data_IF_517172854169
#
_entry.id   IF_517172854169
#
_cell.length_a   1.000
_cell.length_b   1.000
_cell.length_c   1.000
_cell.angle_alpha   90.00
_cell.angle_beta   90.00
_cell.angle_gamma   90.00
#
_symmetry.space_group_name_H-M   'P 1'
#
loop_
_entity.id
_entity.type
_entity.pdbx_description
1 polymer ?
#
# COMPACT_ATOMS: atom_id res chain seq x y z
N UNK A 1 -2.84 0.85 -38.18
CA UNK A 1 -3.44 -0.32 -36.84
C UNK A 1 -2.10 -0.43 -36.01
N UNK A 2 -1.75 0.30 -35.13
CA UNK A 2 -0.85 0.13 -34.34
C UNK A 2 -1.26 -0.15 -32.86
N UNK A 3 -1.50 -0.98 -31.99
CA UNK A 3 -2.12 -1.40 -30.99
C UNK A 3 -0.86 -0.62 -29.62
N UNK A 4 -1.27 1.01 -29.17
CA UNK A 4 -0.89 0.92 -28.15
C UNK A 4 -1.42 0.48 -26.50
N UNK A 5 -0.31 -0.43 -26.21
CA UNK A 5 -0.77 -1.36 -24.81
C UNK A 5 -0.62 -0.05 -24.17
N UNK A 6 -1.95 -0.15 -23.17
CA UNK A 6 -2.27 1.06 -22.23
C UNK A 6 -1.71 0.09 -21.41
N UNK A 7 -0.68 0.57 -20.57
CA UNK A 7 -0.18 0.35 -19.11
C UNK A 7 -1.21 0.78 -17.79
N UNK A 8 -1.28 0.39 -17.60
CA UNK A 8 -2.07 0.66 -16.29
C UNK A 8 -1.09 1.47 -15.01
N UNK A 9 -2.22 2.30 -14.68
CA UNK A 9 -1.40 3.37 -13.17
C UNK A 9 -0.66 2.68 -12.16
N UNK A 10 -1.02 1.55 -11.93
CA UNK A 10 0.28 0.61 -11.29
C UNK A 10 1.01 -0.30 -11.75
N UNK A 11 1.14 -0.20 -12.92
CA UNK A 11 2.63 -0.81 -13.55
C UNK A 11 3.94 0.09 -13.58
N UNK A 12 3.31 1.23 -13.64
CA UNK A 12 4.57 2.57 -14.16
C UNK A 12 4.46 2.57 -12.75
N UNK A 13 3.84 3.12 -11.70
CA UNK A 13 4.34 3.12 -9.94
C UNK A 13 4.78 1.81 -9.29
N UNK A 14 4.54 0.76 -10.63
CA UNK A 14 5.49 -0.54 -9.50
C UNK A 14 7.37 -0.73 -9.98
N UNK A 15 7.27 -0.07 -11.52
CA UNK A 15 8.89 -0.24 -11.94
C UNK A 15 9.36 1.34 -11.40
N UNK A 16 8.93 2.14 -11.46
CA UNK A 16 9.75 3.43 -9.95
C UNK A 16 9.81 2.82 -8.96
N UNK A 17 8.93 2.23 -8.28
CA UNK A 17 9.51 1.39 -7.17
C UNK A 17 10.76 0.58 -7.19
N UNK A 18 10.63 -0.62 -8.34
CA UNK A 18 11.35 -1.58 -8.29
C UNK A 18 13.23 -0.91 -8.23
N UNK A 19 13.55 0.23 -9.48
CA UNK A 19 14.54 1.01 -9.23
C UNK A 19 15.03 1.79 -8.21
N UNK A 20 14.06 2.46 -7.12
CA UNK A 20 14.55 3.00 -6.16
C UNK A 20 15.03 2.57 -5.31
N UNK A 21 14.64 1.17 -5.07
CA UNK A 21 14.64 -0.05 -4.19
C UNK A 21 16.14 -0.59 -4.57
N UNK A 22 16.37 -0.78 -5.97
CA UNK A 22 17.83 -1.08 -6.28
C UNK A 22 18.39 -0.65 -5.62
N UNK A 23 18.26 1.19 -6.52
CA UNK A 23 19.48 1.90 -6.17
C UNK A 23 19.87 2.44 -4.66
N UNK A 24 18.60 2.38 -4.06
CA UNK A 24 19.31 2.25 -2.93
C UNK A 24 19.83 1.32 -2.01
N UNK A 25 19.72 -0.12 -2.75
CA UNK A 25 20.47 -1.53 -2.05
C UNK A 25 22.17 -1.13 -2.87
N UNK A 26 22.09 -0.69 -3.89
CA UNK A 26 23.48 -0.46 -4.73
C UNK A 26 24.23 0.64 -3.54
N UNK A 27 23.62 1.92 -3.74
CA UNK A 27 24.06 2.63 -2.75
C UNK A 27 24.33 2.21 -1.47
N UNK A 28 23.95 1.46 -0.40
CA UNK A 28 24.01 0.53 0.57
C UNK A 28 25.34 -0.11 0.59
N UNK A 29 25.34 -0.69 -0.44
CA UNK A 29 26.77 -1.93 -0.87
C UNK A 29 27.92 -1.09 -1.18
N UNK A 30 28.16 0.17 -1.06
CA UNK A 30 29.19 1.32 -1.34
C UNK A 30 29.34 1.70 -3.22
N UNK A 31 28.19 1.51 -3.95
CA UNK A 31 28.27 1.81 -5.20
C UNK A 31 27.58 3.18 -5.25
N UNK A 32 28.09 3.87 -6.53
CA UNK A 32 27.64 5.39 -6.15
C UNK A 32 26.87 6.03 -7.20
N UNK A 33 25.56 5.75 -7.75
CA UNK A 33 24.69 5.87 -9.21
C UNK A 33 25.21 7.39 -9.84
N UNK A 34 25.92 7.32 -11.05
CA UNK A 34 26.37 8.27 -11.57
C UNK A 34 25.08 9.31 -12.59
N UNK A 35 24.30 8.06 -13.05
CA UNK A 35 23.28 8.89 -14.06
C UNK A 35 22.29 7.55 -14.24
N UNK A 36 21.05 8.12 -14.08
CA UNK A 36 19.72 7.01 -14.24
C UNK A 36 19.21 7.52 -15.83
N UNK A 37 18.43 6.52 -16.27
CA UNK A 37 17.73 6.33 -17.78
C UNK A 37 18.65 6.74 -18.82
N UNK A 38 20.09 6.30 -18.84
CA UNK A 38 21.09 6.95 -19.55
C UNK A 38 20.92 6.73 -21.39
N UNK A 39 20.53 7.11 -22.02
CA UNK A 39 20.43 6.57 -23.44
C UNK A 39 21.67 6.22 -23.87
N UNK A 40 21.69 5.04 -25.12
CA UNK A 40 23.29 5.00 -25.31
C UNK A 40 22.95 5.21 -26.89
N UNK A 41 23.86 6.46 -27.06
CA UNK A 41 23.58 6.63 -28.73
C UNK A 41 25.27 6.41 -28.92
N UNK A 42 24.83 5.65 -30.36
CA UNK A 42 26.37 5.00 -31.24
C UNK A 42 26.03 6.16 -32.75
N UNK A 43 27.30 6.61 -33.23
CA UNK A 43 26.71 7.38 -34.35
C UNK A 43 25.62 8.33 -34.72
N UNK A 44 25.12 8.88 -33.54
CA UNK A 44 23.80 10.03 -33.86
C UNK A 44 22.54 8.95 -33.69
N UNK A 45 23.03 7.74 -33.33
CA UNK A 45 21.48 6.94 -33.26
C UNK A 45 21.47 6.56 -32.30
N UNK A 46 20.26 6.84 -31.48
CA UNK A 46 20.02 5.67 -29.81
C UNK A 46 19.77 4.35 -30.05
N UNK A 47 20.65 3.65 -29.78
CA UNK A 47 20.19 1.76 -29.92
C UNK A 47 19.97 1.26 -28.64
N UNK A 48 19.98 1.86 -27.38
CA UNK A 48 19.47 1.43 -26.11
C UNK A 48 19.24 2.54 -25.11
N UNK A 49 18.61 1.87 -24.14
CA UNK A 49 18.95 2.58 -22.68
C UNK A 49 19.05 1.80 -20.93
N UNK A 50 19.89 2.22 -20.13
CA UNK A 50 19.85 1.31 -19.47
C UNK A 50 19.39 2.34 -17.83
N UNK A 51 19.28 1.43 -17.03
CA UNK A 51 18.29 1.85 -15.78
C UNK A 51 19.23 3.30 -14.89
N UNK A 52 20.53 2.27 -14.86
CA UNK A 52 21.75 3.53 -14.47
C UNK A 52 23.16 2.95 -14.88
N UNK A 53 24.12 4.56 -14.64
CA UNK A 53 25.71 3.73 -14.75
C UNK A 53 26.09 4.04 -13.44
N UNK A 54 26.42 3.03 -12.75
CA UNK A 54 26.85 3.22 -11.34
C UNK A 54 28.64 3.29 -10.87
N UNK A 55 29.21 3.79 -10.57
CA UNK A 55 30.93 3.30 -9.72
C UNK A 55 30.59 2.53 -9.26
N UNK A 56 31.28 1.49 -9.07
CA UNK A 56 31.74 0.54 -7.67
C UNK A 56 32.13 1.21 -6.89
N UNK A 57 32.42 0.09 -5.47
CA UNK A 57 33.26 0.39 -3.94
C UNK A 57 35.03 0.50 -4.59
N UNK A 58 35.27 -0.22 -5.76
CA UNK A 58 36.42 0.14 -6.18
C UNK A 58 37.05 0.73 -7.56
N UNK A 59 35.90 1.54 -7.87
CA UNK A 59 36.28 2.41 -8.84
C UNK A 59 35.63 1.79 -10.15
N UNK A 60 35.37 0.19 -10.40
CA UNK A 60 34.68 0.29 -11.23
C UNK A 60 33.34 0.96 -11.82
N UNK A 61 33.01 1.10 -13.36
CA UNK A 61 31.94 1.32 -13.99
C UNK A 61 31.03 0.08 -13.94
N UNK A 62 29.90 0.54 -13.95
CA UNK A 62 28.95 -0.89 -13.49
C UNK A 62 27.57 -0.11 -14.65
N UNK A 63 26.90 -0.98 -15.63
CA UNK A 63 25.63 -0.70 -16.18
C UNK A 63 24.70 -1.69 -15.49
N UNK A 64 23.91 -1.16 -14.84
CA UNK A 64 23.21 -1.36 -14.37
C UNK A 64 21.56 -1.87 -14.88
N UNK A 65 20.86 -2.62 -14.97
CA UNK A 65 19.71 -3.13 -15.45
C UNK A 65 18.97 -3.70 -14.26
N UNK A 66 17.56 -3.43 -13.73
CA UNK A 66 16.90 -3.60 -13.26
C UNK A 66 15.71 -4.22 -13.45
N UNK A 67 15.43 -5.67 -12.86
CA UNK A 67 14.53 -6.50 -13.13
C UNK A 67 13.76 -6.51 -11.87
N UNK A 68 11.97 -6.48 -12.26
CA UNK A 68 11.10 -6.54 -11.06
C UNK A 68 11.22 -8.02 -11.05
N UNK A 69 11.27 -9.12 -11.93
CA UNK A 69 11.01 -9.83 -11.78
C UNK A 69 12.54 -11.38 -12.33
N UNK A 70 12.09 -12.24 -12.31
CA UNK A 70 13.31 -13.20 -12.49
C UNK A 70 14.24 -12.99 -13.75
N UNK A 71 15.73 -13.02 -13.86
CA UNK A 71 16.65 -12.88 -15.18
C UNK A 71 16.27 -14.25 -15.98
N UNK A 72 15.98 -13.64 -17.38
CA UNK A 72 15.82 -14.81 -18.47
C UNK A 72 17.59 -14.49 -18.97
N UNK A 73 17.55 -15.40 -19.96
CA UNK A 73 18.72 -15.08 -21.29
C UNK A 73 18.34 -14.31 -22.14
N UNK A 74 17.56 -13.67 -22.02
CA UNK A 74 17.28 -12.21 -23.12
C UNK A 74 17.76 -11.06 -22.46
N UNK A 75 17.14 -10.91 -20.64
CA UNK A 75 17.55 -9.99 -20.04
C UNK A 75 19.44 -9.77 -19.68
N UNK A 76 20.00 -11.05 -19.41
CA UNK A 76 21.20 -11.15 -19.55
C UNK A 76 22.03 -10.79 -20.81
N UNK A 77 21.57 -11.27 -22.30
CA UNK A 77 21.84 -10.61 -22.59
C UNK A 77 22.00 -9.42 -23.09
N UNK A 78 20.91 -9.05 -22.84
CA UNK A 78 20.53 -6.95 -23.00
C UNK A 78 21.86 -6.30 -22.39
N UNK A 79 21.75 -6.99 -20.89
CA UNK A 79 22.64 -6.29 -20.13
C UNK A 79 24.19 -6.00 -20.50
N UNK A 80 24.42 -7.37 -20.88
CA UNK A 80 25.87 -7.74 -21.63
C UNK A 80 26.36 -6.65 -22.96
N UNK A 81 25.53 -6.39 -23.52
CA UNK A 81 25.61 -5.71 -24.79
C UNK A 81 25.41 -4.28 -24.86
N UNK A 82 24.65 -3.95 -23.81
CA UNK A 82 24.42 -2.45 -23.53
C UNK A 82 26.23 -1.87 -22.26
N UNK A 83 26.40 -3.07 -21.72
CA UNK A 83 27.66 -2.98 -20.85
C UNK A 83 28.95 -3.01 -21.85
N UNK A 84 29.12 -3.50 -22.31
CA UNK A 84 29.91 -3.74 -23.57
C UNK A 84 30.00 -2.33 -24.42
N UNK A 85 28.74 -1.56 -25.00
CA UNK A 85 28.82 -0.05 -25.81
C UNK A 85 29.14 1.00 -24.96
N UNK A 86 29.04 0.58 -23.66
CA UNK A 86 29.35 1.91 -22.79
C UNK A 86 31.03 1.34 -21.66
N UNK A 87 31.39 0.69 -22.48
CA UNK A 87 32.69 0.37 -21.59
C UNK A 87 32.71 0.11 -20.32
N UNK A 88 31.51 -0.66 -19.96
CA UNK A 88 31.74 -0.86 -18.08
C UNK A 88 31.15 -2.32 -17.69
N UNK A 89 31.21 -2.63 -16.69
CA UNK A 89 30.66 -4.21 -16.32
C UNK A 89 29.22 -4.57 -16.45
N UNK A 90 28.85 -5.23 -16.52
CA UNK A 90 27.05 -4.99 -16.48
C UNK A 90 26.69 -6.04 -14.84
N UNK A 91 25.99 -5.17 -14.46
CA UNK A 91 25.47 -5.59 -13.17
C UNK A 91 23.70 -5.31 -13.29
N UNK A 92 23.05 -6.52 -13.23
CA UNK A 92 21.86 -7.00 -12.25
C UNK A 92 21.32 -6.49 -11.09
N UNK A 93 19.92 -6.01 -10.96
CA UNK A 93 19.21 -6.58 -9.41
C UNK A 93 18.22 -6.84 -10.10
N UNK A 94 17.31 -8.51 -9.56
CA UNK A 94 16.34 -8.89 -9.91
C UNK A 94 16.06 -9.85 -8.31
N UNK A 95 14.85 -10.61 -8.74
CA UNK A 95 14.27 -11.68 -7.98
C UNK A 95 15.06 -13.17 -8.18
N UNK A 96 16.64 -13.09 -8.26
CA UNK A 96 16.91 -14.14 -8.74
C UNK A 96 16.68 -14.45 -10.63
N UNK A 97 17.26 -15.95 -10.70
CA UNK A 97 17.30 -16.54 -11.94
C UNK A 97 16.04 -17.02 -12.16
N UNK A 98 15.16 -17.19 -13.51
CA UNK A 98 14.20 -17.77 -14.73
C UNK A 98 14.50 -19.08 -14.60
N UNK A 99 15.70 -19.97 -15.21
CA UNK A 99 16.24 -21.36 -14.66
C UNK A 99 17.98 -21.18 -14.80
N UNK A 100 17.99 -22.29 -14.59
CA UNK A 100 19.28 -22.82 -14.48
C UNK A 100 20.62 -22.72 -15.66
N UNK A 101 19.80 -22.43 -17.08
CA UNK A 101 20.40 -22.17 -18.08
C UNK A 101 20.87 -20.21 -18.06
N UNK A 102 20.03 -19.79 -17.57
CA UNK A 102 20.25 -18.20 -17.31
C UNK A 102 21.57 -18.40 -16.13
N UNK A 103 21.71 -18.86 -15.45
CA UNK A 103 22.67 -18.92 -14.36
C UNK A 103 23.96 -18.74 -14.47
N UNK A 104 23.65 -20.12 -15.44
CA UNK A 104 25.11 -20.21 -15.94
C UNK A 104 25.31 -19.79 -17.08
N UNK A 105 24.71 -18.86 -18.13
CA UNK A 105 25.36 -17.58 -18.65
C UNK A 105 25.80 -16.62 -18.21
N UNK A 106 24.93 -15.95 -17.16
CA UNK A 106 25.48 -14.70 -16.66
C UNK A 106 26.80 -15.07 -15.97
N UNK A 107 27.31 -16.25 -15.27
CA UNK A 107 28.78 -16.34 -14.66
C UNK A 107 29.49 -16.66 -16.21
N UNK A 108 29.28 -17.09 -16.74
CA UNK A 108 29.81 -17.23 -18.31
C UNK A 108 30.36 -15.88 -19.08
N UNK A 109 29.33 -15.04 -18.90
CA UNK A 109 29.36 -13.59 -19.93
C UNK A 109 30.01 -12.58 -18.45
N UNK A 110 30.29 -12.76 -17.69
CA UNK A 110 30.51 -11.79 -16.59
C UNK A 110 29.73 -10.91 -15.95
N UNK A 111 28.12 -11.48 -16.48
CA UNK A 111 27.21 -10.54 -15.79
C UNK A 111 27.17 -11.12 -13.74
N UNK A 112 27.17 -9.86 -13.13
CA UNK A 112 26.96 -9.70 -11.68
C UNK A 112 25.50 -9.71 -11.63
N UNK A 113 25.19 -10.40 -10.80
CA UNK A 113 23.99 -10.43 -10.17
C UNK A 113 23.39 -10.39 -9.02
N UNK A 114 22.83 -9.33 -8.18
CA UNK A 114 22.18 -9.43 -6.96
C UNK A 114 20.59 -9.69 -6.83
N UNK A 115 20.83 -10.59 -6.30
CA UNK A 115 19.02 -11.73 -5.65
C UNK A 115 18.33 -10.63 -4.79
N UNK A 116 17.67 -9.73 -5.31
CA UNK A 116 16.34 -9.50 -4.01
C UNK A 116 16.01 -10.56 -2.86
N UNK A 117 16.20 -11.71 -3.29
CA UNK A 117 15.43 -12.82 -2.50
C UNK A 117 16.45 -13.18 -1.38
N UNK A 118 17.70 -12.46 -1.38
CA UNK A 118 19.11 -12.53 -0.31
C UNK A 118 18.75 -11.38 0.38
N UNK A 119 17.99 -10.94 -0.02
CA UNK A 119 18.10 -9.02 0.48
C UNK A 119 16.94 -8.99 1.28
N UNK A 120 16.81 -8.91 2.74
CA UNK A 120 15.82 -8.28 3.36
C UNK A 120 15.94 -6.67 3.18
N UNK A 121 15.40 -5.80 2.11
CA UNK A 121 15.64 -4.34 1.68
C UNK A 121 14.43 -3.80 3.31
N UNK A 122 14.01 -4.32 3.89
CA UNK A 122 13.48 -3.55 5.02
C UNK A 122 14.14 -4.34 5.87
N UNK A 123 14.58 -3.66 6.74
CA UNK A 123 15.47 -3.66 8.30
C UNK A 123 14.14 -3.78 9.11
N UNK A 124 14.86 -4.46 10.45
CA UNK A 124 13.49 -4.37 11.77
C UNK A 124 12.68 -3.53 11.52
N UNK A 125 13.29 -2.10 11.76
CA UNK A 125 12.78 -0.28 12.04
C UNK A 125 12.04 -0.56 11.51
N UNK A 126 12.27 -0.36 10.22
CA UNK A 126 11.29 0.44 8.72
C UNK A 126 9.68 -0.61 8.98
N UNK A 127 10.25 -2.42 9.49
CA UNK A 127 9.50 -2.91 9.35
C UNK A 127 7.86 -2.50 10.94
N UNK A 128 8.87 -1.95 11.55
CA UNK A 128 8.44 -1.48 12.91
C UNK A 128 7.74 -0.80 13.08
N UNK A 129 8.33 0.31 12.13
CA UNK A 129 7.76 1.67 11.64
C UNK A 129 6.43 1.44 10.68
N UNK A 130 6.31 0.64 9.75
CA UNK A 130 4.78 0.37 8.99
C UNK A 130 4.06 -0.41 9.53
N UNK A 131 4.54 -1.35 10.25
CA UNK A 131 3.18 -1.58 11.31
C UNK A 131 2.64 -1.09 12.31
N UNK A 132 3.47 -0.34 12.85
CA UNK A 132 3.05 0.91 14.05
C UNK A 132 2.19 1.91 13.18
N UNK A 133 2.77 2.43 11.97
CA UNK A 133 1.80 3.15 11.36
C UNK A 133 0.66 2.98 11.01
N UNK A 134 1.01 1.70 10.08
CA UNK A 134 -0.33 1.04 9.87
C UNK A 134 -1.63 0.90 10.77
N UNK A 135 -0.97 0.91 12.36
CA UNK A 135 -2.42 0.41 13.28
C UNK A 135 -2.13 1.34 14.01
N UNK A 136 -1.71 2.49 13.76
CA UNK A 136 -1.66 4.19 13.75
C UNK A 136 -2.88 4.31 13.68
N UNK A 137 -3.11 4.95 12.22
CA UNK A 137 -4.27 4.79 11.12
C UNK A 137 -5.17 4.12 11.19
N UNK A 138 -5.30 2.77 11.62
CA UNK A 138 -6.63 2.03 11.54
C UNK A 138 -7.41 2.89 13.32
N UNK A 139 -6.12 3.18 14.37
CA UNK A 139 -6.86 3.53 15.54
C UNK A 139 -7.41 4.86 15.53
N UNK A 140 -6.87 6.14 15.12
CA UNK A 140 -6.94 7.02 14.54
C UNK A 140 -8.50 7.37 13.97
N UNK A 141 -8.49 6.43 12.99
CA UNK A 141 -9.30 6.30 12.18
C UNK A 141 -10.93 5.89 12.95
N UNK A 142 -10.28 4.98 13.57
CA UNK A 142 -11.34 4.43 15.05
C UNK A 142 -11.89 5.73 15.62
N UNK A 143 -10.63 6.53 16.58
CA UNK A 143 -11.15 7.63 17.19
C UNK A 143 -11.91 8.78 16.96
N UNK A 144 -11.47 8.76 15.18
CA UNK A 144 -12.45 9.79 14.66
C UNK A 144 -14.05 9.37 14.13
N UNK A 145 -14.08 8.37 14.30
CA UNK A 145 -15.20 7.84 13.92
C UNK A 145 -16.28 8.44 15.34
N UNK A 146 -15.38 7.98 16.50
CA UNK A 146 -16.15 8.05 17.81
C UNK A 146 -16.59 9.65 17.90
N UNK A 147 -15.53 10.54 17.83
CA UNK A 147 -15.49 12.04 18.13
C UNK A 147 -16.35 12.93 16.77
N UNK A 148 -15.96 12.64 15.91
CA UNK A 148 -16.37 13.75 14.78
C UNK A 148 -18.11 13.74 14.64
N UNK A 149 -17.93 15.16 15.35
CA UNK A 149 -19.52 15.64 15.25
C UNK A 149 -20.36 15.65 13.60
N UNK A 150 -19.24 15.75 13.06
CA UNK A 150 -20.06 15.73 11.53
C UNK A 150 -20.33 14.96 11.03
N UNK A 151 -20.10 13.40 11.55
CA UNK A 151 -20.70 12.20 11.42
C UNK A 151 -22.41 12.04 11.70
N UNK A 152 -23.19 12.03 11.00
CA UNK A 152 -24.46 12.00 11.33
C UNK A 152 -25.29 10.43 10.57
N UNK A 153 -25.65 9.53 11.65
CA UNK A 153 -26.14 8.53 11.58
C UNK A 153 -27.60 8.55 11.77
N UNK A 154 -28.50 8.15 10.43
CA UNK A 154 -29.96 8.29 10.39
C UNK A 154 -30.51 7.34 11.57
N UNK A 155 -31.12 7.15 12.12
CA UNK A 155 -31.92 5.99 13.46
C UNK A 155 -32.43 4.72 12.30
N UNK A 156 -32.58 4.94 10.87
CA UNK A 156 -32.87 3.45 9.82
C UNK A 156 -31.15 3.16 9.92
N UNK A 157 -30.50 3.34 9.84
CA UNK A 157 -29.13 2.85 9.69
C UNK A 157 -28.35 2.70 11.07
N UNK A 158 -28.81 2.55 12.27
CA UNK A 158 -28.37 2.25 13.80
C UNK A 158 -28.89 1.03 13.19
N UNK A 159 -29.76 0.23 13.22
CA UNK A 159 -30.51 -1.23 13.03
C UNK A 159 -29.44 -1.46 12.18
N UNK A 160 -29.19 -1.42 11.04
CA UNK A 160 -28.61 -2.15 10.12
C UNK A 160 -26.96 -2.11 10.14
N UNK A 161 -26.38 -0.72 11.09
CA UNK A 161 -24.90 -1.02 11.89
C UNK A 161 -25.03 -2.10 12.69
N UNK A 162 -26.09 -2.20 13.90
CA UNK A 162 -25.96 -2.95 14.20
C UNK A 162 -25.82 -4.86 13.62
N UNK A 163 -26.70 -5.27 12.78
CA UNK A 163 -26.95 -6.31 12.29
C UNK A 163 -25.36 -6.22 11.21
N UNK A 164 -24.99 -5.88 11.11
CA UNK A 164 -23.18 -5.45 10.55
C UNK A 164 -22.50 -5.90 11.31
N UNK A 165 -22.49 -5.24 12.54
CA UNK A 165 -21.16 -5.78 13.62
C UNK A 165 -21.38 -6.71 14.11
N UNK A 166 -22.69 -7.31 14.44
CA UNK A 166 -23.23 -8.55 14.62
C UNK A 166 -22.61 -9.58 14.44
N UNK A 167 -23.02 -9.80 12.95
CA UNK A 167 -22.59 -10.93 11.71
C UNK A 167 -21.27 -10.82 10.99
N UNK A 168 -20.81 -12.00 10.42
CA UNK A 168 -19.63 -12.41 9.72
C UNK A 168 -20.23 -12.07 8.65
N UNK A 169 -20.98 -12.03 7.93
CA UNK A 169 -21.41 -11.91 5.91
C UNK A 169 -22.69 -10.74 6.13
N UNK A 170 -22.55 -10.28 4.65
CA UNK A 170 -23.65 -9.46 4.96
C UNK A 170 -25.32 -9.45 4.18
N UNK A 171 -24.86 -11.02 3.71
CA UNK A 171 -26.48 -11.68 3.61
C UNK A 171 -26.76 -12.30 5.59
N UNK A 172 -26.02 -12.68 6.37
CA UNK A 172 -26.47 -12.68 7.84
C UNK A 172 -27.15 -11.26 8.54
N UNK A 173 -26.55 -10.30 8.02
CA UNK A 173 -27.16 -9.20 8.53
C UNK A 173 -28.31 -8.86 7.65
N UNK A 174 -28.40 -9.07 6.37
CA UNK A 174 -30.06 -9.06 5.67
C UNK A 174 -30.90 -9.85 5.92
N UNK A 175 -30.47 -11.18 6.40
CA UNK A 175 -31.55 -12.16 6.82
C UNK A 175 -31.70 -12.00 8.44
N UNK A 176 -30.48 -11.62 8.92
CA UNK A 176 -31.29 -11.15 10.35
C UNK A 176 -31.91 -10.08 10.31
N UNK A 177 -32.01 -8.75 10.09
CA UNK A 177 -33.08 -7.76 9.68
C UNK A 177 -34.84 -8.40 8.71
N UNK A 178 -34.67 -9.29 7.95
CA UNK A 178 -35.89 -9.41 7.13
C UNK A 178 -35.84 -8.88 6.31
N UNK A 179 -34.61 -8.17 5.48
CA UNK A 179 -34.71 -6.82 4.28
C UNK A 179 -33.85 -7.81 3.44
N UNK A 180 -33.51 -6.97 2.24
CA UNK A 180 -32.94 -7.63 1.25
C UNK A 180 -31.31 -7.04 1.88
N UNK A 181 -30.21 -7.94 0.83
CA UNK A 181 -29.17 -7.29 0.82
C UNK A 181 -28.94 -6.29 0.54
N UNK A 182 -29.70 -5.48 -0.85
CA UNK A 182 -29.38 -4.57 -1.18
C UNK A 182 -29.71 -3.50 -0.50
N UNK A 183 -30.76 -3.76 0.63
CA UNK A 183 -30.88 -2.55 1.74
C UNK A 183 -29.74 -2.28 2.68
N UNK A 184 -29.08 -3.68 3.08
CA UNK A 184 -28.11 -3.85 3.77
C UNK A 184 -26.93 -3.22 3.30
N UNK A 185 -26.76 -3.33 1.82
CA UNK A 185 -25.54 -2.74 0.95
C UNK A 185 -25.40 -1.58 1.14
N UNK A 186 -26.86 -0.77 0.82
CA UNK A 186 -26.61 0.82 0.94
C UNK A 186 -26.28 1.39 1.87
N UNK A 187 -26.28 0.67 3.16
CA UNK A 187 -25.58 1.05 4.40
C UNK A 187 -24.38 0.61 4.57
N UNK A 188 -23.76 -0.37 4.21
CA UNK A 188 -22.59 -0.22 4.14
C UNK A 188 -21.67 0.41 2.69
N UNK A 189 -22.19 1.09 1.76
CA UNK A 189 -21.77 1.44 0.95
C UNK A 189 -21.62 3.20 1.57
N UNK A 190 -22.85 3.19 2.42
CA UNK A 190 -22.61 4.97 2.94
C UNK A 190 -21.39 4.71 4.05
N UNK A 191 -21.41 3.79 4.74
CA UNK A 191 -20.27 3.79 6.11
C UNK A 191 -18.60 3.69 5.16
N UNK A 192 -18.48 3.04 4.16
CA UNK A 192 -17.62 2.94 3.03
C UNK A 192 -17.19 4.48 2.47
N UNK A 193 -18.24 5.89 2.38
CA UNK A 193 -18.17 6.65 2.29
C UNK A 193 -17.15 7.29 3.52
N UNK A 194 -17.81 7.50 5.05
CA UNK A 194 -17.07 7.64 5.79
C UNK A 194 -16.35 7.38 6.25
N UNK A 195 -15.57 6.22 5.90
CA UNK A 195 -14.45 6.14 6.45
C UNK A 195 -13.72 5.04 5.76
N UNK A 196 -12.28 5.31 5.47
CA UNK A 196 -11.51 4.38 4.73
C UNK A 196 -11.13 3.13 5.78
N UNK A 197 -11.48 2.77 6.70
CA UNK A 197 -11.71 1.45 7.43
C UNK A 197 -12.44 0.37 6.89
N UNK A 198 -13.73 0.99 6.59
CA UNK A 198 -14.78 0.28 5.96
C UNK A 198 -14.72 0.00 4.81
N UNK A 199 -13.91 0.68 4.00
CA UNK A 199 -13.20 0.02 2.29
C UNK A 199 -12.64 -1.34 2.53
N UNK A 200 -11.57 -1.58 3.54
CA UNK A 200 -11.10 -2.27 3.92
C UNK A 200 -11.39 -4.07 3.76
N UNK A 201 -12.91 -3.86 3.84
CA UNK A 201 -13.44 -5.29 3.52
C UNK A 201 -14.77 -5.38 4.86
N UNK A 202 -14.93 -6.39 4.64
CA UNK A 202 -16.52 -6.42 5.59
C UNK A 202 -15.97 -6.79 7.29
N UNK A 203 -14.90 -7.67 7.45
CA UNK A 203 -14.45 -7.39 8.80
C UNK A 203 -13.90 -5.97 9.51
N UNK A 204 -13.31 -5.10 8.48
CA UNK A 204 -13.76 -3.87 9.11
C UNK A 204 -14.18 -2.80 8.95
N UNK A 205 -15.41 -3.08 8.10
CA UNK A 205 -16.57 -2.15 8.22
C UNK A 205 -17.33 -2.79 9.67
N UNK A 206 -17.03 -4.02 10.40
CA UNK A 206 -18.19 -4.33 11.56
C UNK A 206 -17.37 -3.44 12.16
N UNK A 207 -16.27 -3.17 12.59
CA UNK A 207 -15.22 -2.54 13.31
C UNK A 207 -16.33 -1.17 13.40
N UNK A 208 -16.01 -0.32 12.01
CA UNK A 208 -16.49 0.67 12.31
C UNK A 208 -17.83 0.70 12.50
N UNK A 209 -18.89 -0.11 12.34
CA UNK A 209 -20.57 0.02 12.84
C UNK A 209 -19.98 -0.13 13.92
N UNK A 210 -19.54 -1.08 14.84
CA UNK A 210 -18.96 -1.02 16.09
C UNK A 210 -19.15 0.32 16.77
N UNK A 211 -17.94 1.09 16.12
CA UNK A 211 -17.90 1.84 17.08
C UNK A 211 -18.83 3.09 16.77
N UNK A 212 -19.24 2.93 15.72
CA UNK A 212 -20.59 4.21 15.69
C UNK A 212 -21.74 3.79 16.50
N UNK A 213 -21.89 2.51 16.72
CA UNK A 213 -23.11 2.27 17.75
C UNK A 213 -22.29 2.69 19.31
N UNK A 214 -20.77 2.46 19.79
CA UNK A 214 -20.67 3.21 21.23
C UNK A 214 -21.04 4.34 20.86
N UNK A 215 -20.42 5.22 19.88
CA UNK A 215 -20.67 6.48 19.86
C UNK A 215 -22.53 7.00 19.90
N UNK A 216 -23.62 6.23 19.35
CA UNK A 216 -24.66 6.47 19.53
C UNK A 216 -25.07 6.49 21.10
N UNK A 217 -24.91 5.47 21.88
CA UNK A 217 -24.50 4.85 23.23
C UNK A 217 -24.42 5.75 23.90
N UNK A 218 -23.10 6.14 23.78
CA UNK A 218 -22.55 7.71 25.12
C UNK A 218 -23.48 8.76 24.41
N UNK A 219 -23.79 8.96 23.32
CA UNK A 219 -24.51 10.58 22.81
C UNK A 219 -26.07 10.19 23.70
N UNK A 220 -26.91 9.22 23.56
CA UNK A 220 -27.72 9.09 24.18
C UNK A 220 -27.78 8.91 25.75
N UNK A 221 -26.97 8.34 26.47
CA UNK A 221 -26.16 8.57 27.75
C UNK A 221 -26.17 10.17 28.20
N UNK A 222 -25.17 10.93 27.37
CA UNK A 222 -25.11 12.16 27.80
C UNK A 222 -26.77 13.52 27.63
N UNK A 223 -26.99 12.48 26.43
CA UNK A 223 -28.60 13.55 26.85
C UNK A 223 -29.42 13.20 27.52
N UNK A 224 -29.55 11.79 28.08
CA UNK A 224 -30.49 11.45 29.04
C UNK A 224 -29.47 12.02 30.81
N UNK A 225 -28.69 12.08 30.66
CA UNK A 225 -27.96 13.02 32.13
C UNK A 225 -27.91 14.10 31.59
N UNK A 226 -28.10 15.45 31.01
CA UNK A 226 -28.53 16.67 30.58
C UNK A 226 -29.70 16.26 31.30
N UNK A 227 -30.84 15.60 30.55
CA UNK A 227 -32.35 15.96 30.94
C UNK A 227 -32.44 15.78 32.37
N UNK A 228 -31.81 15.09 33.10
CA UNK A 228 -31.79 14.41 34.73
C UNK A 228 -31.06 15.86 35.37
N UNK A 229 -29.96 16.44 34.87
CA UNK A 229 -29.73 17.52 35.37
C UNK A 229 -30.61 18.50 35.37
N UNK A 230 -31.24 19.09 33.98
CA UNK A 230 -32.05 20.31 34.07
C UNK A 230 -33.58 19.74 35.17
N UNK A 231 -33.83 18.92 34.88
CA UNK A 231 -34.99 18.15 35.99
C UNK A 231 -34.51 18.57 37.29
N UNK A 232 -33.68 18.16 37.64
CA UNK A 232 -33.40 18.22 39.21
C UNK A 232 -33.10 20.05 39.81
N UNK A 233 -32.50 20.75 39.07
CA UNK A 233 -32.01 22.23 38.74
C UNK A 233 -33.71 22.67 38.67
N UNK A 234 -34.57 22.32 37.76
CA UNK A 234 -36.20 23.15 38.24
C UNK A 234 -36.87 22.43 39.44
N UNK A 235 -36.62 21.75 39.99
CA UNK A 235 -37.12 20.84 41.11
C UNK A 235 -36.51 21.41 42.14
N UNK A 236 -34.93 22.32 42.36
CA UNK A 236 -34.10 23.20 43.23
C UNK A 236 -35.10 24.40 43.27
N UNK A 237 -35.10 25.00 42.09
CA UNK A 237 -36.07 26.32 42.29
C UNK A 237 -36.90 26.42 42.64
N UNK A 238 -37.87 25.50 42.60
CA UNK A 238 -39.17 25.19 42.94
C UNK A 238 -39.52 25.03 44.44
N UNK A 239 -37.97 24.57 45.09
CA UNK A 239 -38.13 24.40 46.29
C UNK A 239 -37.56 25.84 47.40
N UNK A 240 -37.12 26.94 46.79
CA UNK A 240 -36.60 27.92 47.04
C UNK A 240 -35.63 27.85 47.42
N UNK A 241 -34.55 26.88 46.75
CA UNK A 241 -33.07 26.73 47.29
C UNK A 241 -31.97 27.30 45.96
#
# INVERSE_FOLDING_TARGET
MRGALQLTKGGVRRWLASERIAFRLLEQRGYKILETHKRIVVDGVEIGEVDALAEGPEGEFYVVEVKAGRLDIHGIRQVYSNAVLLNARPLVVCKGFADESARVLAEKLGVSVIELEDVFLIDAEELEDIVYGAALEAFSESVRLLLDPSIRVKPEQLEVLQAIAETSTLSEAAARLGKSIRDVARTLEWLRGVTPLARRGYRSARIAASVLLQRARIQGLLESLGSSAERIESLLEKLGA
#
